data_IF_108622641074
#
_entry.id   IF_108622641074
#
_cell.length_a   1.000
_cell.length_b   1.000
_cell.length_c   1.000
_cell.angle_alpha   90.00
_cell.angle_beta   90.00
_cell.angle_gamma   90.00
#
_symmetry.space_group_name_H-M   'P 1'
#
loop_
_entity.id
_entity.type
_entity.pdbx_description
1 polymer ?
#
# COMPACT_ATOMS: atom_id res chain seq x y z
N UNK A 1 -11.76 28.13 16.54
CA UNK A 1 -11.20 27.21 16.05
C UNK A 1 -11.92 25.52 15.82
N UNK A 2 -11.96 25.11 14.77
CA UNK A 2 -12.23 23.85 14.54
C UNK A 2 -11.73 23.08 15.79
N UNK A 3 -12.50 22.74 16.21
CA UNK A 3 -12.33 21.65 17.32
C UNK A 3 -12.35 20.31 16.43
N UNK A 4 -11.05 19.45 16.94
CA UNK A 4 -10.51 17.92 15.88
C UNK A 4 -10.97 17.22 16.60
N UNK A 5 -12.34 16.19 16.01
CA UNK A 5 -13.13 15.50 16.62
C UNK A 5 -12.40 14.03 16.44
N UNK A 6 -13.16 13.05 17.61
CA UNK A 6 -12.49 11.75 17.44
C UNK A 6 -13.60 10.90 17.52
N UNK A 7 -14.27 9.55 16.38
CA UNK A 7 -14.67 8.28 16.56
C UNK A 7 -13.85 7.72 16.99
N UNK A 8 -14.26 6.46 18.02
CA UNK A 8 -13.92 5.07 18.62
C UNK A 8 -15.04 4.11 17.74
N UNK A 9 -14.96 3.32 17.18
CA UNK A 9 -15.65 2.27 16.85
C UNK A 9 -15.46 0.77 17.90
N UNK A 10 -16.45 -0.16 17.64
CA UNK A 10 -16.39 -1.06 19.17
C UNK A 10 -15.11 -2.17 18.35
N UNK A 11 -15.11 -2.40 16.95
CA UNK A 11 -14.19 -3.02 16.28
C UNK A 11 -12.71 -2.20 16.76
N UNK A 12 -12.00 -1.18 17.25
CA UNK A 12 -10.80 -0.82 17.59
C UNK A 12 -10.65 0.11 16.41
N UNK A 13 -11.31 0.52 15.50
CA UNK A 13 -10.70 1.84 14.77
C UNK A 13 -11.03 2.83 15.72
N UNK A 14 -9.90 3.80 15.44
CA UNK A 14 -9.94 5.22 15.65
C UNK A 14 -9.72 6.35 14.89
N UNK A 15 -10.79 6.97 14.20
CA UNK A 15 -10.70 8.01 13.68
C UNK A 15 -10.67 9.63 14.28
N UNK A 16 -9.82 10.36 14.00
CA UNK A 16 -9.23 11.51 14.07
C UNK A 16 -9.66 12.34 12.29
N UNK A 17 -10.27 13.26 12.73
CA UNK A 17 -10.77 14.50 11.71
C UNK A 17 -11.12 15.97 12.60
N UNK A 18 -10.58 16.69 11.05
CA UNK A 18 -11.47 18.46 11.61
C UNK A 18 -13.21 18.32 11.43
N UNK A 19 -13.25 17.94 10.29
CA UNK A 19 -15.00 17.70 10.22
C UNK A 19 -15.66 16.20 10.22
N UNK A 20 -16.35 15.97 10.80
CA UNK A 20 -17.44 14.83 10.22
C UNK A 20 -19.01 15.13 9.46
N UNK A 21 -19.35 14.10 8.62
CA UNK A 21 -20.20 13.86 8.31
C UNK A 21 -21.18 12.65 8.21
N UNK A 22 -21.89 12.01 8.93
CA UNK A 22 -22.96 10.85 9.23
C UNK A 22 -24.14 10.28 8.59
N UNK A 23 -24.20 9.99 7.31
CA UNK A 23 -25.84 9.70 6.55
C UNK A 23 -26.16 8.08 7.10
N UNK A 24 -26.97 8.76 8.56
CA UNK A 24 -27.78 7.56 9.00
C UNK A 24 -28.56 6.83 8.53
N UNK A 25 -29.15 7.00 7.32
CA UNK A 25 -29.64 5.94 5.97
C UNK A 25 -29.14 5.11 5.68
N UNK A 26 -28.01 5.95 5.17
CA UNK A 26 -27.13 5.39 3.91
C UNK A 26 -25.76 4.86 4.80
N UNK A 27 -26.07 4.80 6.12
CA UNK A 27 -24.63 4.48 6.76
C UNK A 27 -23.79 4.58 6.41
N UNK A 28 -23.24 5.76 5.84
CA UNK A 28 -22.14 6.62 5.34
C UNK A 28 -21.47 7.43 6.42
N UNK A 29 -20.24 7.38 6.86
CA UNK A 29 -19.54 8.32 7.50
C UNK A 29 -18.35 9.14 6.40
N UNK A 30 -18.41 9.89 6.20
CA UNK A 30 -17.38 11.24 5.30
C UNK A 30 -16.62 11.75 6.51
N UNK A 31 -15.72 11.71 6.35
CA UNK A 31 -14.48 12.67 7.09
C UNK A 31 -13.34 13.69 6.50
N UNK A 32 -13.22 14.58 7.12
CA UNK A 32 -12.26 15.72 5.87
C UNK A 32 -11.43 16.47 7.05
N UNK A 33 -10.17 16.70 6.21
CA UNK A 33 -9.42 17.70 7.50
C UNK A 33 -8.37 16.83 8.44
N UNK A 34 -7.28 16.81 7.63
CA UNK A 34 -6.33 15.79 9.04
C UNK A 34 -6.30 14.77 9.07
N UNK A 35 -6.99 13.87 8.24
CA UNK A 35 -7.70 12.92 8.72
C UNK A 35 -6.81 11.69 9.48
N UNK A 36 -6.50 11.02 10.77
CA UNK A 36 -5.79 9.59 10.58
C UNK A 36 -7.06 8.51 11.11
N UNK A 37 -6.52 7.48 10.86
CA UNK A 37 -7.68 5.79 10.91
C UNK A 37 -6.27 5.38 11.19
N UNK A 38 -6.71 4.96 12.60
CA UNK A 38 -5.66 3.62 13.22
C UNK A 38 -7.00 2.54 14.06
N UNK A 39 -6.60 1.44 12.93
CA UNK A 39 -7.22 -0.30 13.11
C UNK A 39 -6.03 -0.80 14.41
N UNK A 40 -6.56 -0.47 15.43
CA UNK A 40 -5.68 -0.88 16.40
C UNK A 40 -5.43 -2.51 16.14
N UNK A 41 -6.50 -3.10 15.58
CA UNK A 41 -6.67 -4.80 15.59
C UNK A 41 -5.92 -5.42 14.35
N UNK A 42 -5.99 -4.68 12.98
CA UNK A 42 -5.20 -4.74 11.89
C UNK A 42 -3.96 -3.88 12.00
N UNK A 43 -3.45 -3.60 13.08
CA UNK A 43 -2.21 -2.58 13.18
C UNK A 43 -1.83 -1.59 11.71
N UNK A 44 -3.12 -1.05 11.54
CA UNK A 44 -2.57 -0.42 10.27
C UNK A 44 -2.98 1.12 10.59
N UNK A 45 -1.66 1.90 10.45
CA UNK A 45 -2.57 3.28 10.46
C UNK A 45 -2.42 4.15 9.08
N UNK A 46 -3.74 4.76 8.84
CA UNK A 46 -4.06 5.60 7.31
C UNK A 46 -3.77 7.47 7.59
N UNK A 47 -2.99 7.65 7.30
CA UNK A 47 -3.43 9.67 6.82
C UNK A 47 -3.96 9.56 5.57
N UNK A 48 -4.68 10.77 5.45
CA UNK A 48 -5.11 11.05 3.94
C UNK A 48 -5.93 12.41 4.62
N UNK A 49 -6.18 13.39 3.57
CA UNK A 49 -7.10 14.64 3.72
C UNK A 49 -9.01 14.21 3.73
N UNK A 50 -9.21 12.96 2.90
CA UNK A 50 -10.00 12.80 3.01
C UNK A 50 -10.78 11.33 3.36
N UNK A 51 -12.01 10.84 3.62
CA UNK A 51 -12.69 9.57 3.52
C UNK A 51 -13.89 9.51 3.32
N UNK A 52 -14.16 8.48 2.96
CA UNK A 52 -15.56 7.97 2.78
C UNK A 52 -15.84 6.65 3.89
N UNK A 53 -16.02 6.39 4.74
CA UNK A 53 -16.14 4.79 4.81
C UNK A 53 -17.88 4.25 5.00
N UNK A 54 -17.71 3.57 3.90
CA UNK A 54 -19.29 2.76 3.88
C UNK A 54 -19.30 1.64 5.32
N UNK A 55 -20.08 1.88 6.12
CA UNK A 55 -19.92 0.83 7.23
C UNK A 55 -20.42 -0.82 7.20
N UNK A 56 -21.52 -0.56 6.02
CA UNK A 56 -22.66 -1.41 5.80
C UNK A 56 -21.67 -2.70 5.03
N UNK A 57 -20.69 -2.58 4.53
CA UNK A 57 -19.46 -3.28 3.88
C UNK A 57 -18.34 -3.42 4.12
N UNK A 58 -18.05 -2.57 5.18
CA UNK A 58 -16.70 -2.33 5.81
C UNK A 58 -15.86 -1.93 5.30
N UNK A 59 -15.79 -1.25 4.51
CA UNK A 59 -14.91 -0.48 2.88
C UNK A 59 -14.67 1.32 3.50
N UNK A 60 -13.56 1.46 3.26
CA UNK A 60 -12.85 2.95 3.58
C UNK A 60 -11.89 3.09 2.10
N UNK A 61 -13.11 4.60 1.75
CA UNK A 61 -12.04 5.19 0.40
C UNK A 61 -11.30 6.41 0.80
N UNK A 62 -9.94 6.48 0.43
CA UNK A 62 -9.28 8.12 0.97
C UNK A 62 -9.65 8.52 -0.62
N UNK A 63 -8.92 10.03 -0.35
CA UNK A 63 -8.53 10.94 -1.24
C UNK A 63 -8.13 12.03 -0.76
N UNK A 64 -6.79 11.65 -1.70
CA UNK A 64 -5.84 12.98 -1.64
C UNK A 64 -4.58 12.34 -0.65
N UNK A 65 -3.37 12.44 -1.18
CA UNK A 65 -2.00 12.20 -0.22
C UNK A 65 -2.05 10.93 0.89
N UNK A 66 -2.89 10.32 0.39
CA UNK A 66 -3.10 9.00 1.36
C UNK A 66 -1.30 8.24 1.86
N UNK A 67 -1.48 8.02 2.85
CA UNK A 67 0.00 7.45 3.83
C UNK A 67 -0.82 6.02 4.42
N UNK A 68 -0.78 4.98 4.30
CA UNK A 68 -0.66 3.85 5.27
C UNK A 68 0.75 3.35 5.75
N UNK A 69 0.67 2.97 6.67
CA UNK A 69 1.71 2.44 8.19
C UNK A 69 1.53 1.16 8.53
N UNK A 70 2.24 0.23 8.35
CA UNK A 70 2.08 -1.12 8.64
C UNK A 70 3.57 -1.40 8.79
N UNK A 71 3.77 -2.23 9.93
CA UNK A 71 4.96 -3.00 10.38
C UNK A 71 6.28 -2.73 9.33
N UNK A 72 6.55 -1.55 9.98
CA UNK A 72 7.93 -0.66 8.96
C UNK A 72 7.57 -0.46 7.77
N UNK A 73 6.32 -0.73 7.16
CA UNK A 73 6.31 -0.93 5.60
C UNK A 73 5.78 0.49 5.84
N UNK A 74 5.66 1.55 4.90
CA UNK A 74 4.66 2.49 4.45
C UNK A 74 4.57 2.95 2.59
N UNK A 75 3.33 2.49 2.65
CA UNK A 75 2.45 2.62 1.58
C UNK A 75 2.01 4.08 0.86
N UNK A 76 2.27 5.19 0.18
CA UNK A 76 1.95 6.17 -0.44
C UNK A 76 1.38 6.16 -1.72
N UNK A 77 0.10 6.95 -1.95
CA UNK A 77 -0.38 6.48 -3.17
C UNK A 77 -1.26 8.14 -2.96
N UNK A 78 -2.27 8.72 -4.33
CA UNK A 78 -3.14 9.22 -4.20
C UNK A 78 -4.35 8.66 -3.70
N UNK A 79 -5.31 7.54 -3.65
CA UNK A 79 -6.28 7.11 -3.26
C UNK A 79 -5.57 5.87 -2.90
N UNK A 80 -6.66 4.96 -1.82
CA UNK A 80 -6.76 3.86 -1.18
C UNK A 80 -8.42 2.81 -1.40
N UNK A 81 -8.28 1.99 -1.00
CA UNK A 81 -9.58 1.55 -1.11
C UNK A 81 -9.12 0.25 -0.25
N UNK A 82 -9.40 0.54 1.03
CA UNK A 82 -9.50 -0.66 2.09
C UNK A 82 -10.43 -0.94 2.25
N UNK A 83 -10.58 -3.08 2.19
CA UNK A 83 -11.64 -3.18 2.65
C UNK A 83 -11.26 -4.54 3.76
N UNK A 84 -11.62 -4.13 4.83
CA UNK A 84 -11.66 -4.16 5.88
C UNK A 84 -11.97 -6.10 6.35
N UNK A 85 -12.76 -6.22 5.99
CA UNK A 85 -13.41 -7.61 5.55
C UNK A 85 -12.45 -8.57 5.07
N UNK A 86 -12.10 -8.29 3.82
CA UNK A 86 -11.33 -9.35 3.05
C UNK A 86 -9.27 -8.96 3.20
N UNK A 87 -9.37 -7.55 4.47
CA UNK A 87 -7.86 -7.40 4.95
C UNK A 87 -7.10 -7.06 3.16
N UNK A 88 -7.40 -6.31 2.65
CA UNK A 88 -7.00 -6.27 1.32
C UNK A 88 -7.00 -4.36 1.22
N UNK A 89 -5.73 -3.56 0.77
CA UNK A 89 -5.45 -2.45 -0.07
C UNK A 89 -5.60 -2.08 -0.88
N UNK A 90 -6.19 -1.89 -1.71
CA UNK A 90 -5.67 -1.34 -3.46
C UNK A 90 -5.25 0.03 -3.18
N UNK A 91 -4.29 0.29 -3.59
CA UNK A 91 -3.34 2.14 -4.03
C UNK A 91 -3.24 2.18 -5.52
N UNK A 92 -3.84 3.61 -5.80
CA UNK A 92 -4.19 3.72 -7.15
C UNK A 92 -3.42 5.29 -6.78
N UNK A 93 -2.36 5.33 -7.95
CA UNK A 93 -2.06 6.80 -8.37
C UNK A 93 -0.89 7.27 -7.39
N UNK A 94 0.39 7.41 -8.30
CA UNK A 94 1.72 7.58 -7.65
C UNK A 94 2.00 6.61 -6.65
N UNK A 95 2.05 5.79 -6.66
CA UNK A 95 2.40 4.48 -5.58
C UNK A 95 3.93 4.34 -5.25
N UNK A 96 4.14 4.45 -4.20
CA UNK A 96 5.48 3.83 -3.55
C UNK A 96 5.39 2.94 -2.42
N UNK A 97 5.62 1.94 -2.61
CA UNK A 97 6.03 1.05 -1.36
C UNK A 97 7.37 1.36 -1.03
N UNK A 98 7.57 1.21 0.71
CA UNK A 98 9.11 1.87 1.37
C UNK A 98 8.74 0.74 2.49
N UNK A 99 10.21 -0.27 2.46
CA UNK A 99 10.12 -0.29 3.85
C UNK A 99 11.90 -0.54 3.86
N UNK A 100 12.42 1.03 5.31
CA UNK A 100 13.68 1.05 5.38
C UNK A 100 14.19 -0.12 6.03
N UNK A 101 13.67 -0.88 6.61
CA UNK A 101 14.06 -2.08 7.39
C UNK A 101 14.13 -3.25 6.84
N UNK A 102 13.89 -3.83 5.34
CA UNK A 102 14.36 -4.75 4.99
C UNK A 102 14.78 -3.95 3.39
N UNK A 103 15.36 -2.46 3.10
CA UNK A 103 16.02 -2.02 2.14
C UNK A 103 15.01 -2.51 0.90
N UNK A 104 13.63 -2.00 0.89
CA UNK A 104 13.49 -1.70 -0.68
C UNK A 104 12.81 -1.31 -0.49
N UNK A 105 11.72 -0.49 -2.13
CA UNK A 105 11.39 0.50 -2.18
C UNK A 105 10.57 -0.15 -4.04
N UNK A 106 9.24 0.23 -3.93
CA UNK A 106 8.76 -0.28 -4.92
C UNK A 106 8.05 0.80 -5.61
N UNK A 107 7.94 1.61 -6.98
CA UNK A 107 6.90 2.65 -7.67
C UNK A 107 6.59 1.61 -8.31
N UNK A 108 4.89 2.27 -8.69
CA UNK A 108 4.05 2.39 -9.54
C UNK A 108 2.95 2.62 -9.73
N UNK A 109 1.58 2.25 -10.68
CA UNK A 109 0.50 3.50 -10.38
C UNK A 109 -0.23 2.51 -9.84
N UNK A 110 -0.37 1.20 -9.64
CA UNK A 110 -1.31 0.93 -8.59
C UNK A 110 -1.10 -0.39 -7.85
N UNK A 111 -1.22 -0.82 -6.92
CA UNK A 111 -1.65 -2.14 -6.31
C UNK A 111 -2.43 -2.93 -5.86
N UNK A 112 -2.60 -3.87 -5.35
CA UNK A 112 -3.08 -4.43 -4.34
C UNK A 112 -2.67 -5.23 -3.51
N UNK A 113 -2.25 -5.03 -2.60
CA UNK A 113 -1.66 -5.86 -0.97
C UNK A 113 -2.54 -6.60 -0.57
N UNK A 114 -2.61 -7.67 -0.62
CA UNK A 114 -3.44 -8.69 0.41
C UNK A 114 -2.48 -9.35 1.24
N UNK A 115 -2.94 -8.78 2.79
CA UNK A 115 -2.76 -8.09 3.77
C UNK A 115 -2.23 -9.54 4.68
N UNK A 116 -3.39 -10.62 4.43
CA UNK A 116 -3.61 -11.98 4.58
C UNK A 116 -2.41 -13.16 4.72
N UNK A 117 -1.94 -12.40 2.84
CA UNK A 117 -0.90 -13.04 2.35
C UNK A 117 0.41 -12.77 2.64
N UNK A 118 0.58 -11.24 3.41
CA UNK A 118 1.99 -10.50 3.06
C UNK A 118 2.39 -10.35 2.12
N UNK A 119 1.61 -10.02 0.54
CA UNK A 119 1.98 -10.32 -0.64
C UNK A 119 1.07 -8.76 -1.22
N UNK A 120 2.26 -8.44 -2.42
CA UNK A 120 2.04 -7.31 -2.98
C UNK A 120 1.72 -7.74 -4.74
N UNK A 121 1.04 -7.46 -5.39
CA UNK A 121 0.87 -7.01 -6.47
C UNK A 121 0.98 -6.07 -7.18
N UNK A 122 1.31 -5.34 -8.39
CA UNK A 122 1.72 -4.41 -8.75
C UNK A 122 0.75 -4.61 -10.49
N UNK A 123 0.52 -3.35 -10.66
CA UNK A 123 -0.11 -3.56 -12.08
C UNK A 123 0.10 -2.28 -13.08
N UNK A 124 0.71 -2.94 -14.28
CA UNK A 124 1.29 -1.75 -15.11
C UNK A 124 2.91 -1.44 -14.57
N UNK A 125 3.82 -0.44 -15.19
CA UNK A 125 5.22 -0.44 -14.96
C UNK A 125 5.35 -0.13 -13.75
N UNK A 126 6.22 -0.77 -13.33
CA UNK A 126 7.01 -0.76 -11.79
C UNK A 126 8.46 -1.08 -11.78
N UNK A 127 8.73 -0.34 -11.01
CA UNK A 127 10.35 -0.10 -10.82
C UNK A 127 10.23 -0.45 -9.37
N UNK A 128 11.26 -1.12 -8.73
CA UNK A 128 11.69 -2.33 -7.77
C UNK A 128 13.14 -1.97 -7.35
N UNK A 129 13.40 -0.95 -6.28
CA UNK A 129 15.00 -1.26 -6.09
C UNK A 129 14.98 -1.78 -4.61
N UNK A 130 16.22 -2.78 -4.77
CA UNK A 130 16.01 -3.78 -3.68
C UNK A 130 17.46 -3.36 -2.92
N UNK A 131 18.08 -3.62 -1.72
CA UNK A 131 19.20 -2.74 -0.98
C UNK A 131 19.83 -1.94 -1.57
N UNK A 132 19.52 -0.26 -2.08
CA UNK A 132 20.46 -0.03 -2.84
C UNK A 132 20.90 -0.34 -3.87
N UNK A 133 20.94 -1.95 -4.36
CA UNK A 133 22.19 -2.87 -5.51
C UNK A 133 21.45 -3.27 -6.50
N UNK A 134 20.03 -3.48 -6.74
CA UNK A 134 19.50 -3.76 -8.23
C UNK A 134 18.21 -2.91 -8.47
N UNK A 135 18.02 -2.34 -9.47
CA UNK A 135 16.71 -1.88 -9.64
C UNK A 135 16.23 -2.66 -10.74
N UNK A 136 15.13 -3.49 -10.63
CA UNK A 136 14.22 -4.10 -11.59
C UNK A 136 13.60 -3.38 -11.97
N UNK A 137 12.98 -3.13 -13.40
CA UNK A 137 12.45 -2.35 -14.11
C UNK A 137 11.32 -3.28 -14.91
N UNK A 138 9.74 -3.79 -14.53
CA UNK A 138 8.88 -4.47 -15.01
C UNK A 138 8.06 -4.19 -15.02
N UNK A 139 6.77 -5.10 -15.76
CA UNK A 139 5.22 -4.49 -15.25
C UNK A 139 4.86 -5.93 -14.54
N UNK A 140 3.70 -6.05 -13.93
CA UNK A 140 2.65 -6.45 -13.28
C UNK A 140 3.72 -7.36 -12.17
N UNK A 141 4.61 -6.76 -11.18
CA UNK A 141 5.12 -7.80 -10.44
C UNK A 141 4.35 -7.89 -9.51
N UNK A 142 4.81 -9.14 -8.37
CA UNK A 142 4.55 -9.89 -7.51
C UNK A 142 5.57 -9.82 -6.53
N UNK A 143 5.17 -9.53 -5.13
CA UNK A 143 6.61 -9.38 -4.01
C UNK A 143 5.77 -10.01 -3.05
N UNK A 144 6.55 -11.15 -2.67
CA UNK A 144 6.09 -11.94 -1.64
C UNK A 144 7.20 -11.59 -0.08
N UNK A 145 6.20 -10.99 0.81
CA UNK A 145 7.24 -10.24 1.95
C UNK A 145 7.53 -11.37 2.63
N UNK A 146 7.19 -12.52 3.29
CA UNK A 146 7.49 -13.75 4.20
C UNK A 146 8.29 -14.26 3.48
N UNK A 147 8.38 -14.55 2.28
CA UNK A 147 9.70 -15.53 1.55
C UNK A 147 10.43 -14.32 0.93
N UNK A 148 10.49 -13.05 0.83
CA UNK A 148 11.30 -12.69 0.08
C UNK A 148 11.68 -12.30 -1.29
N UNK A 149 10.48 -12.92 -1.64
CA UNK A 149 10.77 -13.55 -3.21
C UNK A 149 9.83 -12.11 -4.38
N UNK A 150 10.66 -11.46 -5.02
CA UNK A 150 10.50 -10.26 -6.27
C UNK A 150 10.36 -11.64 -7.55
N UNK A 151 8.70 -11.68 -8.05
CA UNK A 151 8.79 -12.42 -9.18
C UNK A 151 8.22 -11.26 -10.42
N UNK A 152 8.03 -11.12 -11.75
CA UNK A 152 6.97 -11.27 -12.65
C UNK A 152 6.20 -12.29 -12.30
N UNK A 153 4.67 -11.26 -12.91
CA UNK A 153 3.75 -12.43 -12.77
C UNK A 153 3.30 -12.76 -14.47
N UNK A 154 3.74 -12.36 -15.41
CA UNK A 154 3.49 -12.09 -16.87
C UNK A 154 5.11 -12.12 -17.63
N UNK A 155 4.80 -13.01 -18.72
CA UNK A 155 5.96 -12.77 -19.69
C UNK A 155 5.98 -11.63 -20.53
N UNK A 156 6.86 -10.72 -19.62
CA UNK A 156 6.83 -9.06 -20.05
C UNK A 156 8.75 -9.11 -19.59
N UNK A 157 9.64 -8.62 -20.58
CA UNK A 157 10.36 -7.78 -20.29
C UNK A 157 11.01 -7.10 -19.28
N UNK A 158 11.70 -7.73 -18.20
CA UNK A 158 12.51 -7.16 -17.30
C UNK A 158 13.70 -6.91 -17.59
N UNK A 159 14.09 -5.84 -16.99
CA UNK A 159 15.54 -4.94 -16.97
C UNK A 159 16.04 -4.80 -15.51
N UNK A 160 16.88 -5.64 -15.40
CA UNK A 160 17.88 -5.48 -14.11
C UNK A 160 18.81 -4.64 -13.99
N UNK A 161 19.24 -3.56 -13.46
CA UNK A 161 20.60 -2.75 -13.19
C UNK A 161 20.97 -2.81 -11.59
N UNK A 162 22.56 -3.17 -12.01
CA UNK A 162 23.18 -3.76 -10.76
C UNK A 162 23.86 -2.41 -10.54
N UNK A 163 24.53 -2.23 -9.31
CA UNK A 163 25.50 -0.83 -8.61
C UNK A 163 26.63 -0.44 -9.66
N UNK A 164 26.84 -1.92 -10.37
CA UNK A 164 27.92 -1.14 -11.62
C UNK A 164 27.64 -0.91 -12.46
N UNK A 165 26.59 -0.91 -12.77
CA UNK A 165 25.20 -0.44 -13.94
C UNK A 165 25.46 -1.76 -14.74
N UNK A 166 25.84 -2.53 -14.37
CA UNK A 166 25.31 -3.52 -15.66
C UNK A 166 24.00 -3.69 -16.00
N UNK A 167 24.01 -4.05 -16.93
CA UNK A 167 22.21 -4.33 -17.14
C UNK A 167 22.08 -5.94 -18.08
N UNK A 168 20.86 -6.09 -17.52
CA UNK A 168 20.58 -7.63 -17.38
C UNK A 168 19.48 -7.56 -18.11
N UNK A 169 18.54 -8.48 -18.94
CA UNK A 169 17.22 -8.98 -19.59
C UNK A 169 16.57 -10.18 -19.40
N UNK A 170 15.87 -9.99 -18.74
CA UNK A 170 15.31 -11.32 -18.58
C UNK A 170 13.60 -11.22 -19.07
N UNK A 171 12.71 -12.41 -19.50
CA UNK A 171 11.17 -12.63 -19.98
C UNK A 171 10.49 -13.01 -18.42
N UNK A 172 11.10 -13.80 -17.73
CA UNK A 172 10.82 -13.77 -16.54
C UNK A 172 11.99 -13.91 -15.34
N UNK A 173 11.61 -13.41 -14.48
CA UNK A 173 12.22 -13.40 -13.08
C UNK A 173 11.76 -14.21 -11.98
N UNK A 174 12.50 -14.62 -10.98
CA UNK A 174 12.25 -14.73 -9.56
C UNK A 174 13.47 -14.52 -9.23
N UNK A 175 13.75 -13.25 -7.59
CA UNK A 175 14.67 -12.89 -7.14
C UNK A 175 14.51 -12.89 -5.57
N UNK A 176 15.18 -13.67 -5.11
CA UNK A 176 15.64 -14.28 -3.78
C UNK A 176 16.12 -13.38 -3.06
N UNK A 177 15.53 -12.19 -2.38
CA UNK A 177 16.24 -11.66 -1.50
C UNK A 177 17.72 -12.06 -0.41
N UNK A 178 17.04 -12.49 0.54
CA UNK A 178 18.25 -13.18 1.25
C UNK A 178 19.37 -14.09 0.58
N UNK A 179 18.77 -14.58 -0.45
CA UNK A 179 19.82 -15.63 -1.39
C UNK A 179 20.88 -14.74 -2.05
N UNK A 180 20.45 -13.09 -2.45
CA UNK A 180 21.05 -12.21 -3.80
C UNK A 180 20.73 -13.21 -4.76
N UNK A 181 20.14 -13.83 -5.17
CA UNK A 181 19.81 -15.11 -6.56
C UNK A 181 18.50 -14.64 -7.53
N UNK A 182 19.20 -14.24 -8.50
CA UNK A 182 18.17 -14.06 -9.34
C UNK A 182 18.10 -15.14 -11.07
#
# INVERSE_FOLDING_TARGET
GKKRGRITTNDGVILDADEFEYDKKLNILNASGNVKINDTVKKTIIYTNEITYLKNTEIIFTEGDSKALEDGLTIYADNFRYNKILNIINADGNVKIDNPIEDYVIYTDNITYFKNENKFLTQGETKSVIEKKYNFYSSDVQFLRDKKILSSTKDVLTIVTDDNQKLYKFKEFEYFIDEDLL
#
